data_IF_378391716831
#
_entry.id   IF_378391716831
#
_cell.length_a   1.000
_cell.length_b   1.000
_cell.length_c   1.000
_cell.angle_alpha   90.00
_cell.angle_beta   90.00
_cell.angle_gamma   90.00
#
_symmetry.space_group_name_H-M   'P 1'
#
loop_
_entity.id
_entity.type
_entity.pdbx_description
1 polymer ?
#
# COMPACT_ATOMS: atom_id res chain seq x y z
N UNK A 1 30.23 28.05 23.38
CA UNK A 1 29.80 27.64 22.37
C UNK A 1 29.63 27.95 21.13
N UNK A 2 30.52 28.01 20.06
CA UNK A 2 30.64 29.10 18.58
C UNK A 2 29.04 29.06 18.17
N UNK A 3 28.53 30.42 17.98
CA UNK A 3 27.55 30.57 17.12
C UNK A 3 27.27 29.29 15.72
N UNK A 4 28.54 29.17 14.97
CA UNK A 4 28.58 28.22 13.77
C UNK A 4 28.50 26.85 14.76
N UNK A 5 28.80 25.92 15.43
CA UNK A 5 28.73 24.89 16.33
C UNK A 5 27.49 25.11 17.09
N UNK A 6 26.40 26.12 17.33
CA UNK A 6 25.12 26.14 17.57
C UNK A 6 23.73 26.07 16.79
N UNK A 7 24.40 26.47 15.03
CA UNK A 7 23.54 26.30 14.19
C UNK A 7 23.70 25.27 13.36
N UNK A 8 25.03 25.13 13.56
CA UNK A 8 25.11 23.38 13.07
C UNK A 8 24.74 22.15 13.50
N UNK A 9 24.74 22.24 14.85
CA UNK A 9 24.09 21.48 15.46
C UNK A 9 22.41 21.49 15.52
N UNK A 10 21.91 22.36 15.25
CA UNK A 10 20.15 22.52 15.10
C UNK A 10 20.11 21.87 13.98
N UNK A 11 20.63 22.63 12.96
CA UNK A 11 20.26 21.95 11.44
C UNK A 11 20.55 20.48 11.52
N UNK A 12 21.76 20.01 11.71
CA UNK A 12 21.84 18.52 12.18
C UNK A 12 20.71 17.74 12.59
N UNK A 13 20.11 18.47 13.89
CA UNK A 13 19.01 17.70 14.59
C UNK A 13 17.85 17.32 13.80
N UNK A 14 18.03 18.40 13.15
CA UNK A 14 16.71 18.83 12.36
C UNK A 14 16.32 17.87 10.91
N UNK A 15 17.50 17.46 9.95
CA UNK A 15 18.03 17.26 9.68
C UNK A 15 17.48 15.40 9.79
N UNK A 16 18.06 14.83 10.77
CA UNK A 16 18.51 13.61 11.44
C UNK A 16 17.28 13.55 11.25
N UNK A 17 16.15 14.02 11.98
CA UNK A 17 14.52 13.85 12.47
C UNK A 17 13.81 13.32 11.27
N UNK A 18 14.26 14.67 9.95
CA UNK A 18 13.67 14.00 8.35
C UNK A 18 14.04 12.77 8.19
N UNK A 19 15.03 12.70 7.92
CA UNK A 19 15.59 11.25 7.65
C UNK A 19 15.11 9.98 8.43
N UNK A 20 15.03 10.17 9.85
CA UNK A 20 14.22 8.95 10.23
C UNK A 20 12.60 9.42 10.06
N UNK A 21 12.02 10.06 9.81
CA UNK A 21 10.67 10.27 9.12
C UNK A 21 10.49 9.89 7.71
N UNK A 22 11.70 9.82 7.10
CA UNK A 22 11.52 9.49 5.85
C UNK A 22 11.54 7.79 5.59
N UNK A 23 12.40 7.86 6.13
CA UNK A 23 12.80 6.37 6.48
C UNK A 23 11.89 5.20 6.95
N UNK A 24 11.11 5.52 7.75
CA UNK A 24 9.53 5.32 8.29
C UNK A 24 8.75 5.02 7.52
N UNK A 25 8.51 6.29 7.10
CA UNK A 25 7.43 6.00 5.67
C UNK A 25 7.81 5.22 4.62
N UNK A 26 9.21 5.15 3.91
CA UNK A 26 9.40 4.33 3.03
C UNK A 26 8.94 2.49 3.23
N UNK A 27 9.69 2.46 4.38
CA UNK A 27 9.85 1.26 5.16
C UNK A 27 8.53 0.76 5.02
N UNK A 28 7.11 1.52 5.70
CA UNK A 28 6.26 0.84 5.63
C UNK A 28 5.41 1.30 4.22
N UNK A 29 5.72 1.72 3.63
CA UNK A 29 5.57 1.50 2.40
C UNK A 29 5.94 0.57 1.50
N UNK A 30 6.41 0.02 1.65
CA UNK A 30 7.23 -1.30 1.46
C UNK A 30 6.39 -2.56 1.71
N UNK A 31 6.82 -2.76 3.30
CA UNK A 31 6.29 -3.53 3.75
C UNK A 31 4.62 -4.00 3.32
N UNK A 32 3.61 -2.99 3.17
CA UNK A 32 2.11 -2.80 2.48
C UNK A 32 1.85 -3.43 1.21
N UNK A 33 2.69 -3.14 0.42
CA UNK A 33 3.06 -2.94 -1.24
C UNK A 33 3.10 -4.44 -1.61
N UNK A 34 3.62 -5.15 -0.70
CA UNK A 34 4.31 -7.05 -1.02
C UNK A 34 3.10 -7.37 -0.19
N UNK A 35 2.48 -7.06 0.76
CA UNK A 35 1.22 -8.21 1.37
C UNK A 35 0.12 -7.82 0.48
N UNK A 36 -0.46 -7.06 0.51
CA UNK A 36 -2.12 -6.25 -0.30
C UNK A 36 -2.17 -7.06 -1.85
N UNK A 37 -0.90 -6.78 -2.35
CA UNK A 37 -1.09 -6.93 -4.06
C UNK A 37 -1.08 -8.24 -3.86
N UNK A 38 -0.39 -9.51 -3.24
CA UNK A 38 0.14 -10.32 -3.88
C UNK A 38 -1.30 -11.36 -3.24
N UNK A 39 -2.00 -11.17 -2.10
CA UNK A 39 -3.10 -11.63 -1.67
C UNK A 39 -4.21 -11.38 -2.75
N UNK A 40 -4.41 -10.20 -3.13
CA UNK A 40 -5.61 -9.86 -3.81
C UNK A 40 -5.03 -10.40 -5.40
N UNK A 41 -3.83 -10.76 -6.17
CA UNK A 41 -3.98 -11.13 -7.31
C UNK A 41 -3.75 -12.54 -7.38
N UNK A 42 -3.69 -13.28 -6.11
CA UNK A 42 -3.65 -14.54 -6.16
C UNK A 42 -5.49 -15.01 -5.92
N UNK A 43 -6.23 -14.45 -5.53
CA UNK A 43 -7.83 -14.14 -5.23
C UNK A 43 -8.10 -13.89 -6.41
N UNK A 44 -7.67 -12.94 -7.17
CA UNK A 44 -8.27 -12.66 -8.61
C UNK A 44 -8.14 -14.36 -9.36
N UNK A 45 -6.76 -14.74 -9.08
CA UNK A 45 -6.94 -15.58 -10.24
C UNK A 45 -7.01 -16.89 -9.76
N UNK A 46 -7.90 -16.93 -8.68
CA UNK A 46 -8.33 -18.47 -8.34
C UNK A 46 -9.90 -18.05 -8.71
N UNK A 47 -10.55 -16.70 -8.75
CA UNK A 47 -12.22 -16.14 -9.24
C UNK A 47 -11.85 -16.60 -10.51
N UNK A 48 -10.53 -16.27 -11.49
CA UNK A 48 -10.76 -16.29 -12.95
C UNK A 48 -10.49 -17.73 -13.35
N UNK A 49 -9.98 -18.48 -12.36
CA UNK A 49 -9.89 -20.08 -12.54
C UNK A 49 -11.65 -20.89 -12.48
N UNK A 50 -12.09 -20.58 -11.40
CA UNK A 50 -13.60 -20.40 -11.08
C UNK A 50 -14.54 -20.50 -12.19
N UNK A 51 -14.17 -18.89 -12.75
CA UNK A 51 -15.11 -18.43 -14.09
C UNK A 51 -14.64 -19.83 -15.17
N UNK A 52 -13.49 -19.91 -15.48
CA UNK A 52 -12.93 -20.85 -16.34
C UNK A 52 -13.58 -21.92 -16.22
N UNK A 53 -13.70 -22.81 -15.12
CA UNK A 53 -14.54 -23.87 -15.01
C UNK A 53 -15.72 -23.89 -15.19
N UNK A 54 -16.80 -22.79 -14.41
CA UNK A 54 -17.82 -22.83 -14.71
C UNK A 54 -18.63 -22.26 -16.59
N UNK A 55 -17.37 -21.84 -17.13
CA UNK A 55 -17.94 -21.56 -18.90
C UNK A 55 -17.73 -23.16 -19.71
N UNK A 56 -16.40 -23.71 -18.94
CA UNK A 56 -15.70 -25.17 -19.80
C UNK A 56 -17.26 -26.26 -19.63
N UNK A 57 -17.49 -26.46 -18.05
CA UNK A 57 -18.31 -27.04 -17.53
C UNK A 57 -20.30 -27.01 -18.32
N UNK A 58 -20.18 -25.83 -18.13
CA UNK A 58 -21.47 -24.86 -19.30
C UNK A 58 -21.13 -25.92 -20.65
N UNK A 59 -20.62 -25.41 -21.01
CA UNK A 59 -20.30 -25.96 -22.61
C UNK A 59 -20.21 -27.15 -22.71
N UNK A 60 -19.82 -28.26 -21.68
CA UNK A 60 -19.40 -29.99 -21.90
C UNK A 60 -20.60 -30.35 -21.54
N UNK A 61 -21.69 -29.63 -21.01
CA UNK A 61 -23.67 -29.77 -20.38
C UNK A 61 -23.80 -29.12 -21.80
N UNK A 62 -24.08 -28.01 -22.55
CA UNK A 62 -24.37 -27.81 -23.37
C UNK A 62 -24.54 -28.77 -25.03
N UNK A 63 -22.68 -29.38 -24.87
CA UNK A 63 -22.52 -30.53 -25.83
C UNK A 63 -23.57 -31.53 -25.64
N UNK A 64 -23.91 -31.96 -24.36
CA UNK A 64 -24.77 -32.99 -24.08
C UNK A 64 -25.67 -32.97 -24.74
N UNK A 65 -26.24 -31.92 -24.38
CA UNK A 65 -27.94 -31.64 -24.91
C UNK A 65 -28.26 -31.69 -26.70
N UNK A 66 -27.08 -31.24 -27.19
CA UNK A 66 -26.69 -31.74 -28.63
C UNK A 66 -26.69 -32.53 -29.16
N UNK A 67 -27.57 -33.65 -29.27
CA UNK A 67 -27.23 -34.94 -30.06
C UNK A 67 -26.24 -35.23 -30.80
N UNK A 68 -26.13 -34.49 -31.70
CA UNK A 68 -25.01 -34.92 -32.56
C UNK A 68 -23.50 -34.52 -32.18
N UNK A 69 -23.18 -33.58 -31.54
CA UNK A 69 -22.24 -33.76 -30.96
C UNK A 69 -21.70 -34.36 -29.97
N UNK A 70 -23.18 -35.21 -29.18
CA UNK A 70 -22.84 -36.07 -28.24
C UNK A 70 -22.39 -37.74 -28.70
N UNK A 71 -22.75 -37.49 -29.87
CA UNK A 71 -22.12 -38.92 -30.63
C UNK A 71 -20.53 -38.65 -30.82
N UNK A 72 -19.87 -37.88 -30.45
CA UNK A 72 -18.59 -37.37 -30.20
C UNK A 72 -17.69 -37.69 -29.41
N UNK A 73 -17.07 -38.94 -29.06
CA UNK A 73 -16.46 -38.61 -27.45
C UNK A 73 -15.37 -38.35 -27.83
N UNK A 74 -14.56 -37.68 -29.00
CA UNK A 74 -13.57 -36.68 -28.45
C UNK A 74 -13.51 -35.62 -28.43
N UNK A 75 -14.66 -34.73 -28.32
CA UNK A 75 -15.37 -33.48 -28.01
C UNK A 75 -15.48 -33.54 -26.40
N UNK A 76 -16.31 -34.47 -26.31
CA UNK A 76 -16.58 -34.72 -24.89
C UNK A 76 -15.76 -34.91 -23.89
N UNK A 77 -14.83 -35.56 -24.47
CA UNK A 77 -13.23 -35.73 -23.66
C UNK A 77 -12.64 -34.76 -24.04
N UNK A 78 -12.00 -34.03 -24.65
CA UNK A 78 -11.39 -32.45 -24.50
C UNK A 78 -11.91 -31.89 -23.87
N UNK A 79 -13.41 -31.23 -23.25
CA UNK A 79 -13.57 -30.46 -22.25
C UNK A 79 -13.93 -31.41 -21.10
N UNK A 80 -13.64 -32.32 -20.80
CA UNK A 80 -13.20 -32.87 -19.34
C UNK A 80 -11.99 -32.69 -19.11
N UNK A 81 -11.31 -33.08 -20.20
CA UNK A 81 -9.53 -32.74 -19.72
C UNK A 81 -9.46 -30.98 -19.76
N UNK A 82 -9.97 -30.42 -20.45
CA UNK A 82 -9.54 -28.76 -19.90
C UNK A 82 -10.72 -28.71 -18.29
N UNK A 83 -11.32 -29.78 -18.15
CA UNK A 83 -12.49 -29.02 -16.63
C UNK A 83 -11.14 -29.62 -15.45
N UNK A 84 -10.57 -30.66 -15.90
CA UNK A 84 -9.47 -31.43 -15.22
C UNK A 84 -8.99 -30.40 -14.78
N UNK A 85 -8.13 -29.75 -16.27
CA UNK A 85 -6.84 -28.91 -16.01
C UNK A 85 -6.97 -27.41 -14.91
N UNK A 86 -8.65 -26.89 -15.24
CA UNK A 86 -8.94 -25.82 -14.36
C UNK A 86 -9.04 -26.11 -13.34
N UNK A 87 -9.68 -27.46 -12.82
CA UNK A 87 -9.48 -27.59 -11.32
C UNK A 87 -8.13 -27.65 -10.64
N UNK A 88 -7.70 -28.56 -11.30
CA UNK A 88 -5.92 -28.84 -10.79
C UNK A 88 -5.00 -27.05 -10.70
N UNK A 89 -5.66 -26.01 -11.44
CA UNK A 89 -5.47 -25.07 -11.57
C UNK A 89 -5.60 -24.18 -10.21
N UNK A 90 -7.41 -24.49 -9.85
CA UNK A 90 -7.72 -23.87 -8.86
C UNK A 90 -7.32 -24.78 -7.61
N UNK A 91 -6.78 -25.54 -7.64
CA UNK A 91 -6.01 -26.56 -6.27
C UNK A 91 -4.66 -25.78 -5.98
N UNK A 92 -4.06 -25.66 -6.75
CA UNK A 92 -2.83 -25.32 -6.77
C UNK A 92 -2.80 -23.82 -6.34
N UNK A 93 -3.70 -22.86 -6.31
CA UNK A 93 -3.85 -21.33 -5.80
C UNK A 93 -5.21 -21.30 -4.80
N UNK A 94 -4.58 -22.19 -3.65
CA UNK A 94 -5.92 -22.29 -2.36
C UNK A 94 -5.15 -21.14 -1.71
N UNK A 95 -5.99 -20.05 -1.72
CA UNK A 95 -5.74 -19.02 -0.66
C UNK A 95 -6.37 -18.32 -0.08
N UNK A 96 -7.42 -19.23 0.10
CA UNK A 96 -8.55 -18.26 0.61
C UNK A 96 -9.31 -19.68 2.10
N UNK A 97 -9.63 -19.56 3.31
CA UNK A 97 -10.23 -20.07 4.02
C UNK A 97 -11.66 -20.62 2.99
N UNK A 98 -11.56 -22.23 3.40
CA UNK A 98 -12.63 -22.46 2.68
C UNK A 98 -13.00 -23.51 1.44
N UNK A 99 -11.89 -22.98 0.74
CA UNK A 99 -11.66 -23.32 -0.53
C UNK A 99 -11.25 -24.81 -0.89
N UNK A 100 -10.82 -25.07 0.22
CA UNK A 100 -9.92 -26.19 -0.13
C UNK A 100 -11.54 -27.77 0.19
N UNK A 101 -12.30 -27.47 1.28
CA UNK A 101 -13.80 -28.09 1.35
C UNK A 101 -14.87 -27.60 0.21
N UNK A 102 -14.55 -26.74 -0.45
CA UNK A 102 -15.45 -26.41 -2.06
C UNK A 102 -15.18 -27.40 -2.92
N UNK A 103 -13.24 -27.23 -3.17
CA UNK A 103 -13.01 -28.00 -4.20
C UNK A 103 -12.90 -29.64 -4.17
N UNK A 104 -12.44 -29.69 -2.95
CA UNK A 104 -13.09 -31.22 -2.39
C UNK A 104 -14.43 -31.95 -2.90
N UNK A 105 -15.06 -31.24 -2.56
CA UNK A 105 -16.85 -31.66 -2.53
C UNK A 105 -16.81 -31.31 -4.31
N UNK A 106 -16.50 -30.43 -5.14
CA UNK A 106 -16.32 -29.91 -6.45
C UNK A 106 -15.70 -31.44 -7.22
N UNK A 107 -14.38 -31.72 -6.90
CA UNK A 107 -14.09 -33.30 -7.81
C UNK A 107 -14.78 -34.52 -7.15
N UNK A 108 -15.53 -34.25 -6.06
CA UNK A 108 -16.63 -36.27 -5.80
C UNK A 108 -18.19 -35.50 -6.76
N UNK A 109 -18.92 -34.24 -6.23
CA UNK A 109 -19.54 -34.00 -7.68
C UNK A 109 -19.51 -33.98 -9.29
N UNK A 110 -18.40 -33.85 -9.55
CA UNK A 110 -18.26 -33.62 -10.47
C UNK A 110 -17.45 -34.78 -11.52
N UNK A 111 -16.67 -36.05 -10.54
CA UNK A 111 -16.89 -37.48 -10.83
C UNK A 111 -17.98 -38.12 -10.85
N UNK A 112 -18.94 -37.99 -10.27
CA UNK A 112 -20.06 -38.55 -10.24
C UNK A 112 -21.09 -37.80 -11.89
N UNK A 113 -20.84 -36.83 -11.89
CA UNK A 113 -21.00 -35.99 -13.21
C UNK A 113 -20.83 -36.83 -13.92
N UNK A 114 -19.55 -36.96 -14.37
CA UNK A 114 -18.79 -37.54 -15.31
C UNK A 114 -19.02 -38.74 -16.19
N UNK A 115 -19.24 -39.82 -14.87
CA UNK A 115 -19.40 -40.97 -14.68
C UNK A 115 -20.94 -41.17 -15.37
N UNK A 116 -21.94 -40.26 -14.83
CA UNK A 116 -23.50 -40.33 -15.44
C UNK A 116 -23.22 -40.07 -17.16
N UNK A 117 -22.73 -38.79 -17.48
CA UNK A 117 -22.37 -38.33 -18.39
C UNK A 117 -22.40 -39.50 -19.49
N UNK A 118 -21.11 -40.01 -19.27
CA UNK A 118 -20.36 -41.14 -19.81
C UNK A 118 -21.73 -42.31 -20.25
N UNK A 119 -22.35 -42.62 -19.14
CA UNK A 119 -22.71 -43.60 -18.96
C UNK A 119 -24.56 -43.36 -20.21
N UNK A 120 -24.70 -42.39 -20.13
CA UNK A 120 -26.25 -41.68 -20.88
C UNK A 120 -25.76 -41.42 -22.55
N UNK A 121 -23.77 -40.71 -22.71
CA UNK A 121 -23.56 -40.86 -23.97
C UNK A 121 -23.38 -42.26 -24.53
N UNK A 122 -23.10 -43.10 -24.10
CA UNK A 122 -22.93 -44.33 -24.75
C UNK A 122 -24.12 -45.45 -24.75
N UNK A 123 -25.49 -45.26 -24.17
CA UNK A 123 -27.09 -45.48 -24.35
C UNK A 123 -27.69 -44.85 -25.59
N UNK A 124 -26.93 -43.76 -25.41
CA UNK A 124 -27.83 -42.17 -26.58
C UNK A 124 -27.69 -42.54 -27.98
N UNK A 125 -26.57 -43.10 -28.29
CA UNK A 125 -25.84 -43.43 -29.55
C UNK A 125 -26.81 -43.83 -30.73
N UNK A 126 -27.93 -44.49 -30.10
CA UNK A 126 -28.91 -45.03 -30.90
C UNK A 126 -30.78 -44.22 -30.85
N UNK A 127 -30.30 -43.36 -29.76
CA UNK A 127 -31.78 -42.85 -29.37
C UNK A 127 -31.99 -41.62 -28.85
N UNK A 128 -32.25 -40.29 -29.51
CA UNK A 128 -31.73 -39.21 -28.88
C UNK A 128 -33.32 -38.71 -28.12
N UNK A 129 -34.47 -39.71 -28.05
CA UNK A 129 -35.55 -39.04 -27.05
C UNK A 129 -34.91 -39.91 -25.51
N UNK A 130 -34.28 -41.19 -25.55
CA UNK A 130 -33.59 -41.49 -24.54
C UNK A 130 -33.08 -40.45 -23.84
N UNK A 131 -31.66 -40.51 -24.64
CA UNK A 131 -30.80 -38.51 -24.64
C UNK A 131 -31.23 -38.28 -23.78
N UNK A 132 -32.13 -37.04 -24.01
CA UNK A 132 -32.94 -36.53 -23.06
C UNK A 132 -33.83 -36.92 -22.23
N UNK A 133 -34.49 -37.59 -21.77
CA UNK A 133 -35.38 -38.69 -20.98
C UNK A 133 -34.28 -38.63 -19.69
N UNK A 134 -32.83 -39.41 -19.76
CA UNK A 134 -31.90 -39.47 -18.53
C UNK A 134 -31.12 -38.41 -18.27
N UNK A 135 -30.83 -37.03 -19.47
CA UNK A 135 -30.34 -36.20 -18.92
C UNK A 135 -31.50 -35.27 -18.01
N UNK A 136 -32.77 -35.36 -17.89
CA UNK A 136 -33.41 -34.69 -17.44
C UNK A 136 -33.73 -35.33 -15.97
N UNK A 137 -33.58 -36.81 -15.76
CA UNK A 137 -34.07 -37.31 -15.17
C UNK A 137 -32.90 -37.18 -13.54
N UNK A 138 -31.78 -37.83 -14.45
CA UNK A 138 -30.04 -38.12 -13.24
C UNK A 138 -29.21 -37.17 -13.95
N UNK A 139 -29.34 -36.70 -14.88
CA UNK A 139 -28.12 -35.64 -14.76
C UNK A 139 -28.32 -34.51 -14.28
N UNK A 140 -29.41 -33.99 -14.73
CA UNK A 140 -29.84 -32.41 -14.29
C UNK A 140 -29.63 -31.96 -12.83
N UNK A 141 -29.63 -32.57 -12.09
CA UNK A 141 -29.64 -32.26 -10.62
C UNK A 141 -28.08 -32.76 -10.39
N UNK A 142 -27.32 -33.59 -10.58
CA UNK A 142 -25.88 -33.58 -10.92
C UNK A 142 -25.24 -32.19 -11.30
N UNK A 143 -25.72 -31.51 -12.44
CA UNK A 143 -24.55 -30.64 -13.10
C UNK A 143 -25.45 -29.29 -12.26
N UNK A 144 -26.63 -28.88 -11.51
CA UNK A 144 -26.84 -28.24 -10.77
C UNK A 144 -26.22 -28.16 -9.53
N UNK A 145 -25.59 -29.14 -8.57
CA UNK A 145 -24.58 -29.55 -7.38
C UNK A 145 -23.32 -29.12 -8.59
N UNK A 146 -22.97 -29.34 -9.05
CA UNK A 146 -21.34 -28.86 -9.57
C UNK A 146 -21.48 -27.42 -10.27
N UNK A 147 -22.24 -26.92 -10.73
CA UNK A 147 -22.57 -25.48 -11.10
C UNK A 147 -22.14 -24.53 -9.53
N UNK A 148 -23.31 -24.96 -8.76
CA UNK A 148 -23.45 -24.59 -7.38
C UNK A 148 -22.30 -24.57 -6.77
N UNK A 149 -21.54 -25.54 -6.39
CA UNK A 149 -20.25 -25.18 -5.98
C UNK A 149 -19.36 -24.46 -7.17
N UNK A 150 -18.91 -24.51 -8.38
CA UNK A 150 -18.30 -23.48 -8.51
C UNK A 150 -18.41 -21.89 -8.76
N UNK A 151 -19.95 -21.96 -8.53
CA UNK A 151 -20.57 -20.56 -8.30
C UNK A 151 -20.32 -20.51 -6.71
N UNK A 152 -20.44 -21.39 -5.94
CA UNK A 152 -19.97 -20.86 -4.02
C UNK A 152 -18.09 -20.83 -4.06
N UNK A 153 -17.25 -21.38 -4.89
CA UNK A 153 -16.11 -21.33 -4.66
C UNK A 153 -15.65 -19.77 -5.81
N UNK A 154 -16.14 -19.13 -6.81
CA UNK A 154 -16.20 -17.89 -7.39
C UNK A 154 -16.58 -17.00 -6.25
N UNK A 155 -17.89 -17.06 -5.67
CA UNK A 155 -18.26 -15.88 -4.73
C UNK A 155 -17.47 -15.50 -3.44
N UNK A 156 -16.90 -16.91 -2.95
CA UNK A 156 -15.93 -17.01 -1.77
C UNK A 156 -14.66 -16.22 -1.81
N UNK A 157 -13.82 -16.47 -3.24
CA UNK A 157 -12.79 -15.31 -3.65
C UNK A 157 -13.41 -14.31 -4.27
N UNK A 158 -14.04 -13.74 -4.42
CA UNK A 158 -15.16 -12.39 -4.72
C UNK A 158 -15.14 -11.69 -3.49
N UNK A 159 -15.39 -12.54 -2.62
CA UNK A 159 -15.71 -11.87 -1.33
C UNK A 159 -14.14 -11.41 -0.60
N UNK A 160 -13.71 -12.60 -0.88
CA UNK A 160 -11.81 -12.28 -0.29
C UNK A 160 -11.45 -11.22 -0.97
N UNK A 161 -11.61 -10.74 -2.16
CA UNK A 161 -11.13 -9.75 -2.96
C UNK A 161 -11.82 -8.33 -2.40
N UNK A 162 -13.05 -8.42 -2.44
CA UNK A 162 -14.12 -7.26 -1.41
C UNK A 162 -13.02 -7.16 -0.24
N UNK A 163 -13.10 -8.10 0.76
CA UNK A 163 -12.72 -8.08 1.65
C UNK A 163 -11.21 -7.10 2.40
N UNK A 164 -10.49 -7.64 1.20
CA UNK A 164 -9.32 -7.07 0.81
C UNK A 164 -8.69 -5.72 0.56
N UNK A 165 -9.86 -5.58 -0.44
CA UNK A 165 -10.09 -3.98 -0.98
C UNK A 165 -10.49 -3.33 0.06
N UNK A 166 -11.09 -3.32 1.03
CA UNK A 166 -11.71 -2.55 2.06
C UNK A 166 -11.14 -2.24 2.84
N UNK A 167 -10.37 -3.67 3.60
CA UNK A 167 -8.64 -3.40 4.21
C UNK A 167 -7.25 -2.68 3.74
N UNK A 168 -7.39 -2.65 1.88
CA UNK A 168 -6.67 -1.48 1.64
C UNK A 168 -7.00 -0.33 1.91
N UNK A 169 -8.42 0.41 1.82
CA UNK A 169 -8.72 1.60 2.16
C UNK A 169 -8.74 2.04 3.41
N UNK A 170 -8.56 1.00 4.27
CA UNK A 170 -8.77 1.45 5.73
C UNK A 170 -6.80 1.49 6.05
N UNK A 171 -5.71 0.96 5.43
CA UNK A 171 -4.37 0.57 5.56
C UNK A 171 -4.00 1.85 5.03
N UNK A 172 -4.98 2.39 4.03
CA UNK A 172 -4.35 3.29 3.39
C UNK A 172 -4.31 5.16 4.15
N UNK A 173 -5.43 5.01 5.27
CA UNK A 173 -5.53 6.04 6.25
C UNK A 173 -4.09 5.93 7.23
N UNK A 174 -4.07 4.18 7.82
CA UNK A 174 -2.95 4.01 8.65
C UNK A 174 -1.36 4.28 7.66
N UNK A 175 -1.57 4.41 6.59
CA UNK A 175 -0.08 4.78 5.87
C UNK A 175 -0.05 5.98 5.73
N UNK A 176 -1.32 7.21 5.19
CA UNK A 176 -0.86 8.33 5.38
C UNK A 176 -0.96 9.34 6.61
N UNK A 177 -1.64 8.64 7.82
CA UNK A 177 -0.90 9.28 8.90
C UNK A 177 0.59 9.48 9.99
N UNK A 178 1.24 8.40 9.43
CA UNK A 178 2.96 8.91 10.01
C UNK A 178 3.20 10.02 9.05
N UNK A 179 2.98 9.87 7.84
CA UNK A 179 3.24 11.28 6.77
C UNK A 179 2.82 12.20 7.03
N UNK A 180 1.21 12.66 7.36
CA UNK A 180 1.17 14.07 7.82
C UNK A 180 1.97 14.12 9.11
N UNK A 181 1.84 13.47 10.19
CA UNK A 181 2.39 13.79 11.30
C UNK A 181 3.70 14.06 11.73
N UNK A 182 4.63 13.54 10.73
CA UNK A 182 5.95 13.73 9.89
C UNK A 182 5.81 15.02 9.60
N UNK A 183 5.39 15.63 8.50
CA UNK A 183 5.15 16.91 7.83
C UNK A 183 4.70 18.24 8.74
N UNK A 184 3.94 17.54 10.10
CA UNK A 184 3.48 18.77 11.27
C UNK A 184 4.48 18.88 11.93
N UNK A 185 5.38 17.97 12.16
CA UNK A 185 6.13 17.68 13.07
C UNK A 185 7.47 18.71 12.69
N UNK A 186 7.93 18.69 11.00
CA UNK A 186 8.75 19.47 10.18
C UNK A 186 8.23 20.75 10.38
N UNK A 187 7.07 21.09 10.03
CA UNK A 187 6.64 22.76 10.34
C UNK A 187 6.98 22.97 11.60
N UNK A 188 7.05 22.43 12.85
CA UNK A 188 7.38 22.91 14.12
C UNK A 188 8.43 22.86 14.43
N UNK A 189 9.17 21.96 13.76
CA UNK A 189 10.89 22.56 14.06
C UNK A 189 11.54 23.65 13.05
N UNK A 190 10.75 23.97 11.98
CA UNK A 190 10.55 24.68 10.91
C UNK A 190 10.96 26.20 11.87
N UNK A 191 9.45 26.15 12.59
CA UNK A 191 9.44 27.67 13.06
C UNK A 191 10.22 27.79 14.32
N UNK A 192 10.78 26.65 14.86
CA UNK A 192 11.22 26.59 16.63
C UNK A 192 12.57 27.04 15.93
N UNK A 193 13.20 26.38 15.20
CA UNK A 193 14.46 26.90 13.96
C UNK A 193 14.79 28.17 13.67
N UNK A 194 13.64 28.91 13.35
CA UNK A 194 13.50 30.17 12.70
C UNK A 194 13.65 31.22 14.17
N UNK A 195 12.92 30.71 15.29
CA UNK A 195 12.76 31.17 16.74
C UNK A 195 14.01 31.36 16.78
N UNK A 196 14.83 30.42 17.17
CA UNK A 196 16.33 30.09 17.77
C UNK A 196 17.40 30.82 16.84
N UNK A 197 17.09 31.32 16.04
CA UNK A 197 18.00 31.79 14.82
C UNK A 197 17.82 33.64 15.34
N UNK A 198 16.49 33.82 14.99
CA UNK A 198 16.24 34.87 15.79
C UNK A 198 16.53 35.62 17.14
N UNK A 199 16.34 34.41 18.20
CA UNK A 199 17.00 34.83 19.34
C UNK A 199 18.74 34.92 19.55
N UNK A 200 18.95 33.97 18.96
CA UNK A 200 20.47 33.67 19.41
C UNK A 200 21.56 34.92 18.35
N UNK A 201 21.06 35.04 17.21
CA UNK A 201 21.49 35.33 16.14
C UNK A 201 21.03 37.22 15.99
N UNK A 202 19.78 36.52 15.60
CA UNK A 202 19.73 38.56 14.94
C UNK A 202 18.99 39.51 16.04
N UNK A 203 18.73 38.79 17.13
CA UNK A 203 18.77 40.03 18.09
C UNK A 203 19.77 40.59 18.35
N UNK A 204 20.92 40.15 18.85
CA UNK A 204 21.99 40.60 19.32
C UNK A 204 22.41 41.52 18.25
N UNK A 205 22.61 41.03 17.04
CA UNK A 205 23.05 41.69 15.64
C UNK A 205 22.39 43.41 15.54
N UNK A 206 21.39 42.69 16.11
CA UNK A 206 20.21 44.29 15.35
C UNK A 206 20.55 45.15 17.22
N UNK A 207 21.20 44.68 17.69
CA UNK A 207 21.34 45.57 19.26
C UNK A 207 22.93 46.09 19.42
N UNK A 208 23.63 44.95 18.46
CA UNK A 208 24.91 45.84 18.02
C UNK A 208 24.88 47.09 17.03
N UNK A 209 23.79 46.60 15.39
CA UNK A 209 24.26 48.02 14.76
C UNK A 209 23.19 49.22 15.75
N UNK A 210 22.40 48.99 16.40
CA UNK A 210 21.66 50.19 17.06
C UNK A 210 22.83 50.98 18.02
N UNK A 211 23.13 50.44 18.60
CA UNK A 211 24.55 50.42 19.66
C UNK A 211 25.71 51.35 18.84
N UNK A 212 26.00 50.86 17.47
CA UNK A 212 27.04 51.68 16.74
C UNK A 212 25.88 53.18 16.24
N UNK A 213 24.94 53.24 15.88
CA UNK A 213 24.37 54.33 15.44
C UNK A 213 24.03 55.35 16.64
N UNK A 214 23.85 55.05 17.61
CA UNK A 214 23.53 55.87 18.60
C UNK A 214 24.88 56.47 19.01
N UNK A 215 25.82 55.54 19.12
CA UNK A 215 27.56 55.90 19.58
C UNK A 215 27.27 57.41 18.41
N UNK A 216 27.23 57.15 16.82
CA UNK A 216 27.73 57.89 15.70
C UNK A 216 27.04 59.37 15.80
N UNK A 217 25.49 59.21 15.69
CA UNK A 217 24.60 59.88 15.96
C UNK A 217 24.71 61.35 17.03
N UNK A 218 24.59 60.57 18.35
CA UNK A 218 24.69 61.35 19.27
C UNK A 218 25.55 60.99 20.37
N UNK A 219 27.10 60.53 19.94
CA UNK A 219 28.03 60.48 20.71
C UNK A 219 28.06 59.95 22.12
N UNK A 220 27.04 58.84 22.63
CA UNK A 220 26.77 58.32 23.91
C UNK A 220 27.50 57.08 24.18
N UNK A 221 28.04 56.96 24.89
CA UNK A 221 28.71 55.70 25.28
C UNK A 221 28.32 54.30 24.94
N UNK A 222 28.85 53.81 23.98
CA UNK A 222 28.65 52.51 23.54
C UNK A 222 28.19 51.65 24.30
N UNK A 223 27.30 51.13 24.25
CA UNK A 223 26.40 50.19 24.92
C UNK A 223 25.16 49.11 24.33
N UNK A 224 25.44 47.85 23.83
CA UNK A 224 24.44 47.39 23.82
C UNK A 224 23.00 46.14 24.35
N UNK A 225 23.72 46.27 25.84
CA UNK A 225 23.03 45.19 26.60
C UNK A 225 23.24 43.64 25.98
N UNK A 226 24.29 43.31 25.69
CA UNK A 226 24.71 41.77 24.60
C UNK A 226 24.96 41.05 25.39
N UNK A 227 24.54 39.81 26.38
CA UNK A 227 25.08 39.11 26.82
C UNK A 227 24.82 37.70 26.58
N UNK A 228 25.67 37.85 25.63
CA UNK A 228 26.23 36.24 24.91
C UNK A 228 27.22 35.60 24.95
N UNK A 229 27.92 34.22 24.95
CA UNK A 229 29.15 34.05 25.27
C UNK A 229 29.60 32.98 23.92
N UNK A 230 29.86 34.27 22.65
CA UNK A 230 30.47 33.52 21.59
C UNK A 230 30.97 34.85 21.12
N UNK A 231 30.86 34.42 19.07
CA UNK A 231 31.77 35.28 18.17
C UNK A 231 30.84 36.45 18.63
N UNK A 232 29.46 36.57 18.40
CA UNK A 232 28.95 37.99 18.85
C UNK A 232 29.45 39.01 20.45
N UNK A 233 29.31 38.09 21.16
CA UNK A 233 30.22 38.87 22.55
C UNK A 233 31.72 39.32 22.24
N UNK A 234 32.35 38.46 21.27
CA UNK A 234 33.56 39.33 21.04
C UNK A 234 33.76 40.18 19.99
N UNK A 235 32.57 40.06 18.63
CA UNK A 235 32.95 41.48 18.65
C UNK A 235 31.94 42.36 19.03
N UNK A 236 31.22 42.09 19.93
CA UNK A 236 30.75 43.40 21.11
C UNK A 236 31.65 44.26 21.64
N UNK A 237 32.42 43.40 22.20
CA UNK A 237 33.66 43.76 22.99
C UNK A 237 34.47 44.65 22.17
N UNK A 238 35.23 43.88 20.97
CA UNK A 238 35.86 44.55 19.74
C UNK A 238 35.61 46.02 19.24
N UNK A 239 34.00 46.41 19.40
CA UNK A 239 33.58 47.27 18.49
C UNK A 239 33.32 48.53 20.09
N UNK A 240 32.75 47.95 20.80
CA UNK A 240 33.02 48.62 21.96
C UNK A 240 34.65 49.25 22.53
N UNK A 241 35.77 48.55 22.46
CA UNK A 241 37.23 49.09 22.64
C UNK A 241 37.65 50.30 21.44
N UNK A 242 37.14 50.00 20.17
CA UNK A 242 36.79 50.79 19.18
C UNK A 242 36.26 52.21 19.14
N UNK A 243 35.07 52.16 19.88
CA UNK A 243 34.38 53.20 20.00
C UNK A 243 34.27 54.58 21.39
N UNK A 244 35.44 53.27 22.46
CA UNK A 244 36.33 54.17 23.34
C UNK A 244 37.33 54.67 23.02
N UNK A 245 38.05 54.14 22.15
CA UNK A 245 39.23 54.63 21.27
C UNK A 245 38.83 56.42 20.84
N UNK A 246 38.18 55.89 20.09
CA UNK A 246 37.34 57.18 19.10
C UNK A 246 37.12 58.46 19.81
N UNK A 247 36.36 58.10 20.90
CA UNK A 247 35.78 58.71 22.02
C UNK A 247 37.48 59.47 22.59
N UNK A 248 38.62 58.89 23.02
CA UNK A 248 39.72 59.44 23.40
C UNK A 248 40.35 60.29 22.56
N UNK A 249 40.22 59.93 21.51
CA UNK A 249 40.79 60.91 20.52
C UNK A 249 40.10 62.28 20.16
N UNK A 250 38.65 62.57 20.02
CA UNK A 250 38.09 63.51 20.08
C UNK A 250 37.99 64.69 21.28
N UNK A 251 38.78 63.70 22.42
CA UNK A 251 38.82 64.60 23.44
C UNK A 251 39.97 65.30 23.65
N UNK A 252 41.20 64.38 22.95
CA UNK A 252 42.60 65.00 22.78
C UNK A 252 42.79 65.92 22.08
N UNK A 253 42.13 66.52 21.02
CA UNK A 253 42.05 67.33 19.86
C UNK A 253 41.02 68.39 19.95
#
# INVERSE_FOLDING_TARGET
MSIRKKVFLGCTVVAFILLLAGFTIAFEMQRIRSSVSLVVAENVKSMNAAHNMQRLFYSQNMILLDYESAKDDSVLNAYAAECNAAYADAQNRISVKGEREILDSLNICYSAYTKISNNIVRSAKTDRRNLYLQYCSELYSRYENVSSLIDELFMLNKKAVESNSLLMNDNYYRMIMPAVIAILACIVLIFLLNYFIYIYFISPMVKIVKGINAFNETRVPYNTGVETKDEIAALNNEIKKLAETVKKYEKEN
#
